data_IF_036606190444
#
_entry.id   IF_036606190444
#
_cell.length_a   1.000
_cell.length_b   1.000
_cell.length_c   1.000
_cell.angle_alpha   90.00
_cell.angle_beta   90.00
_cell.angle_gamma   90.00
#
_symmetry.space_group_name_H-M   'P 1'
#
loop_
_entity.id
_entity.type
_entity.pdbx_description
1 polymer ?
#
# COMPACT_ATOMS: atom_id res chain seq x y z
N UNK A 1 -34.32 -43.53 46.61
CA UNK A 1 -34.25 -42.61 45.87
C UNK A 1 -32.86 -42.31 45.66
N UNK A 2 -32.28 -42.15 44.76
CA UNK A 2 -31.32 -41.45 43.54
C UNK A 2 -30.78 -39.84 44.04
N UNK A 3 -29.89 -39.99 44.38
CA UNK A 3 -29.55 -38.00 45.00
C UNK A 3 -28.67 -37.86 43.85
N UNK A 4 -29.49 -36.37 43.38
CA UNK A 4 -28.29 -36.62 42.10
C UNK A 4 -27.35 -35.62 42.92
N UNK A 5 -25.90 -35.85 42.13
CA UNK A 5 -25.09 -35.38 42.48
C UNK A 5 -24.70 -33.42 42.01
N UNK A 6 -23.97 -32.81 43.04
CA UNK A 6 -23.77 -31.56 42.20
C UNK A 6 -23.21 -31.24 41.28
N UNK A 7 -23.40 -30.53 39.65
CA UNK A 7 -23.05 -30.26 38.61
C UNK A 7 -22.08 -29.37 39.10
N UNK A 8 -20.93 -29.57 39.40
CA UNK A 8 -19.59 -28.00 39.70
C UNK A 8 -19.80 -27.25 38.71
N UNK A 9 -19.42 -26.04 38.98
CA UNK A 9 -19.69 -24.43 38.42
C UNK A 9 -18.49 -25.31 36.76
N UNK A 10 -18.83 -25.15 35.80
CA UNK A 10 -18.08 -25.64 34.56
C UNK A 10 -17.58 -24.16 34.50
N UNK A 11 -16.39 -23.92 35.49
CA UNK A 11 -15.38 -22.39 34.78
C UNK A 11 -14.48 -22.62 33.78
N UNK A 12 -15.01 -22.28 32.72
CA UNK A 12 -14.79 -22.01 31.55
C UNK A 12 -13.73 -20.42 31.96
N UNK A 13 -12.49 -20.81 32.53
CA UNK A 13 -11.80 -19.53 32.73
C UNK A 13 -11.35 -18.56 31.61
N UNK A 14 -11.78 -18.08 30.81
CA UNK A 14 -11.44 -17.22 29.88
C UNK A 14 -10.22 -16.19 29.93
N UNK A 15 -9.63 -16.16 31.31
CA UNK A 15 -8.89 -15.25 31.38
C UNK A 15 -7.57 -15.83 30.23
N UNK A 16 -7.06 -14.29 29.61
CA UNK A 16 -6.40 -15.09 28.53
C UNK A 16 -4.92 -14.40 28.44
N UNK A 17 -4.70 -15.36 30.11
CA UNK A 17 -3.08 -15.29 30.32
C UNK A 17 -2.31 -16.66 29.40
N UNK A 18 -1.44 -16.20 28.88
CA UNK A 18 -0.59 -17.17 28.22
C UNK A 18 -0.23 -18.63 28.30
N UNK A 19 -0.92 -19.00 29.27
CA UNK A 19 -1.18 -20.26 29.65
C UNK A 19 -2.74 -20.93 28.72
N UNK A 20 -2.24 -21.30 27.61
CA UNK A 20 -3.01 -21.84 26.45
C UNK A 20 -4.53 -23.10 27.85
N UNK A 21 -5.41 -22.67 27.53
CA UNK A 21 -6.18 -23.23 28.82
C UNK A 21 -6.60 -24.27 28.22
N UNK A 22 -5.98 -25.60 28.69
CA UNK A 22 -6.19 -26.77 28.53
C UNK A 22 -7.45 -27.24 28.75
N UNK A 23 -7.97 -27.97 28.28
CA UNK A 23 -9.17 -28.01 28.58
C UNK A 23 -9.35 -29.70 28.96
N UNK A 24 -9.32 -29.41 30.62
CA UNK A 24 -9.21 -30.28 31.25
C UNK A 24 -10.85 -31.56 31.32
N UNK A 25 -10.43 -32.21 30.31
CA UNK A 25 -11.67 -33.53 30.60
C UNK A 25 -11.83 -34.25 31.93
N UNK A 26 -13.07 -33.90 32.51
CA UNK A 26 -13.89 -34.76 33.10
C UNK A 26 -13.43 -36.50 33.05
N UNK A 27 -12.95 -37.58 33.96
CA UNK A 27 -12.78 -38.36 34.13
C UNK A 27 -13.40 -39.58 33.37
N UNK A 28 -15.06 -39.32 33.43
CA UNK A 28 -16.09 -40.02 33.24
C UNK A 28 -16.20 -39.92 31.55
N UNK A 29 -15.50 -38.83 30.76
CA UNK A 29 -15.20 -38.34 29.63
C UNK A 29 -14.43 -38.52 29.36
N UNK A 30 -13.06 -38.96 29.68
CA UNK A 30 -11.66 -39.44 29.39
C UNK A 30 -11.93 -40.83 28.33
N UNK A 31 -13.01 -41.86 28.30
CA UNK A 31 -13.11 -42.80 27.43
C UNK A 31 -13.69 -42.75 26.24
N UNK A 32 -14.84 -41.54 26.38
CA UNK A 32 -15.19 -40.72 25.29
C UNK A 32 -14.30 -40.30 23.93
N UNK A 33 -14.30 -41.43 22.51
CA UNK A 33 -13.68 -41.38 21.09
C UNK A 33 -14.19 -39.72 20.69
N UNK A 34 -14.70 -39.44 20.95
CA UNK A 34 -15.99 -38.06 20.19
C UNK A 34 -14.54 -37.03 20.96
N UNK A 35 -15.11 -36.92 22.83
CA UNK A 35 -14.22 -36.13 22.98
C UNK A 35 -12.91 -35.63 22.71
N UNK A 36 -12.16 -36.91 22.80
CA UNK A 36 -11.18 -36.82 22.42
C UNK A 36 -10.80 -36.23 21.16
N UNK A 37 -11.38 -36.97 20.19
CA UNK A 37 -11.27 -35.82 18.63
C UNK A 37 -11.48 -34.66 18.75
N UNK A 38 -12.87 -34.43 19.20
CA UNK A 38 -12.68 -32.84 19.48
C UNK A 38 -11.88 -31.71 20.09
N UNK A 39 -10.92 -32.48 21.03
CA UNK A 39 -9.86 -31.60 22.08
C UNK A 39 -8.98 -31.65 21.00
N UNK A 40 -8.32 -32.91 20.13
CA UNK A 40 -7.50 -32.39 18.75
C UNK A 40 -7.58 -31.68 18.00
N UNK A 41 -9.02 -31.74 17.31
CA UNK A 41 -9.79 -30.67 16.57
C UNK A 41 -9.44 -29.40 17.20
N UNK A 42 -9.63 -28.73 18.36
CA UNK A 42 -9.98 -27.81 19.43
C UNK A 42 -8.44 -27.30 19.61
N UNK A 43 -6.90 -28.14 19.72
CA UNK A 43 -5.91 -27.99 19.73
C UNK A 43 -5.25 -27.44 18.22
N UNK A 44 -5.39 -28.58 17.54
CA UNK A 44 -5.17 -28.12 16.02
C UNK A 44 -5.36 -26.50 15.64
N UNK A 45 -6.69 -26.13 15.98
CA UNK A 45 -7.72 -25.11 15.14
C UNK A 45 -6.87 -23.95 16.13
N UNK A 46 -6.35 -23.88 17.63
CA UNK A 46 -5.73 -23.06 18.38
C UNK A 46 -4.02 -22.42 18.13
N UNK A 47 -3.78 -23.65 17.69
CA UNK A 47 -2.26 -23.80 17.19
C UNK A 47 -2.38 -23.03 15.63
N UNK A 48 -3.52 -23.14 14.98
CA UNK A 48 -3.53 -22.63 13.33
C UNK A 48 -4.11 -21.08 13.73
N UNK A 49 -4.55 -20.63 14.63
CA UNK A 49 -4.97 -19.37 14.97
C UNK A 49 -4.44 -18.29 15.48
N UNK A 50 -3.15 -19.57 16.33
CA UNK A 50 -2.09 -18.92 16.90
C UNK A 50 -0.72 -17.78 16.05
N UNK A 51 -0.85 -19.06 14.50
CA UNK A 51 0.39 -18.86 13.60
C UNK A 51 -0.19 -17.91 12.73
N UNK A 52 -1.67 -18.09 12.34
CA UNK A 52 -2.84 -16.81 11.88
C UNK A 52 -2.25 -15.37 12.17
N UNK A 53 -2.69 -15.15 13.85
CA UNK A 53 -1.86 -14.31 14.32
C UNK A 53 -0.91 -13.42 14.29
N UNK A 54 0.23 -14.60 14.06
CA UNK A 54 1.47 -14.15 14.17
C UNK A 54 1.85 -13.57 12.71
N UNK A 55 1.43 -14.40 11.63
CA UNK A 55 1.39 -14.23 10.55
C UNK A 55 0.53 -12.81 10.26
N UNK A 56 -0.39 -12.38 10.56
CA UNK A 56 -1.13 -10.86 10.28
C UNK A 56 -0.42 -10.06 11.10
N UNK A 57 0.07 -10.28 12.27
CA UNK A 57 1.46 -8.66 12.81
C UNK A 57 2.42 -9.20 11.89
N UNK A 58 3.06 -9.47 11.73
CA UNK A 58 4.22 -9.54 10.61
C UNK A 58 3.61 -8.99 8.91
N UNK A 59 2.88 -9.29 8.57
CA UNK A 59 2.28 -8.33 7.09
C UNK A 59 1.55 -6.98 7.72
N UNK A 60 0.90 -6.73 8.90
CA UNK A 60 1.04 -5.38 9.74
C UNK A 60 1.90 -4.61 9.36
N UNK A 61 3.03 -4.94 10.11
CA UNK A 61 4.45 -4.52 10.11
C UNK A 61 5.36 -4.25 8.64
N UNK A 62 4.75 -5.23 7.88
CA UNK A 62 5.70 -5.24 6.30
C UNK A 62 5.13 -3.90 6.18
N UNK A 63 3.52 -4.24 5.87
CA UNK A 63 2.78 -3.06 5.09
C UNK A 63 3.12 -1.15 5.60
N UNK A 64 3.12 -1.15 7.02
CA UNK A 64 3.74 -0.07 7.20
C UNK A 64 5.04 0.44 6.93
N UNK A 65 6.02 -0.53 7.23
CA UNK A 65 7.08 -0.29 6.72
C UNK A 65 7.41 -0.23 4.86
N UNK A 66 6.43 -0.42 4.34
CA UNK A 66 6.00 -0.55 2.80
C UNK A 66 5.49 1.10 2.61
N UNK A 67 4.60 1.16 3.26
CA UNK A 67 4.08 2.55 3.67
C UNK A 67 5.21 3.58 3.49
N UNK A 68 5.72 3.68 4.56
CA UNK A 68 6.58 4.05 5.05
C UNK A 68 8.22 4.78 4.13
N UNK A 69 8.42 3.69 3.22
CA UNK A 69 9.33 4.17 1.93
C UNK A 69 8.89 4.36 1.04
N UNK A 70 7.76 4.36 0.93
CA UNK A 70 6.99 4.53 -0.93
C UNK A 70 6.85 6.32 -0.27
N UNK A 71 5.96 6.77 1.29
CA UNK A 71 6.11 7.95 0.91
C UNK A 71 7.40 8.86 1.08
N UNK A 72 8.56 8.36 1.52
CA UNK A 72 9.62 8.91 1.17
C UNK A 72 9.91 9.05 -0.39
N UNK A 73 9.66 8.04 -0.95
CA UNK A 73 10.67 7.80 -2.19
C UNK A 73 9.24 9.28 -3.18
N UNK A 74 8.25 8.99 -2.72
CA UNK A 74 7.45 10.18 -3.26
C UNK A 74 7.78 11.27 -2.63
N UNK A 75 8.06 11.55 -1.68
CA UNK A 75 8.46 12.78 -0.80
C UNK A 75 9.76 13.54 -1.60
N UNK A 76 10.67 12.74 -1.35
CA UNK A 76 12.42 12.66 -2.92
C UNK A 76 11.63 13.04 -4.13
N UNK A 77 10.62 12.51 -4.59
CA UNK A 77 10.83 12.76 -6.62
C UNK A 77 10.13 14.12 -6.42
N UNK A 78 9.31 14.59 -5.55
CA UNK A 78 8.41 16.02 -5.68
C UNK A 78 9.40 16.82 -4.88
N UNK A 79 10.72 16.83 -4.19
CA UNK A 79 11.92 17.53 -4.12
C UNK A 79 12.51 17.91 -5.45
N UNK A 80 12.94 16.61 -5.62
CA UNK A 80 13.83 16.76 -6.91
C UNK A 80 12.90 17.19 -7.98
N UNK A 81 11.58 16.82 -8.42
CA UNK A 81 11.38 17.48 -9.76
C UNK A 81 11.02 19.38 -9.27
N UNK A 82 10.78 19.57 -8.23
CA UNK A 82 10.60 21.15 -8.05
C UNK A 82 11.73 21.89 -8.31
N UNK A 83 13.09 21.14 -7.76
CA UNK A 83 14.38 21.63 -8.16
C UNK A 83 14.74 21.52 -9.27
N UNK A 84 14.23 20.44 -9.96
CA UNK A 84 14.32 20.52 -12.09
C UNK A 84 13.47 21.43 -12.51
N UNK A 85 11.84 21.97 -12.16
CA UNK A 85 11.34 22.59 -12.69
C UNK A 85 11.87 24.27 -12.40
N UNK A 86 12.42 24.48 -11.34
CA UNK A 86 13.02 25.71 -11.15
C UNK A 86 14.04 26.32 -11.43
N UNK A 87 14.86 25.13 -11.88
CA UNK A 87 16.44 25.24 -12.76
C UNK A 87 15.99 25.74 -14.19
N UNK A 88 14.78 24.87 -14.86
CA UNK A 88 14.56 24.92 -16.29
C UNK A 88 13.87 26.85 -16.23
N UNK A 89 12.95 26.85 -15.44
CA UNK A 89 12.26 28.23 -15.39
C UNK A 89 13.23 29.24 -15.27
N UNK A 90 14.61 28.63 -14.87
CA UNK A 90 15.50 30.15 -14.55
C UNK A 90 16.51 30.31 -16.07
N UNK A 91 16.91 28.87 -16.85
CA UNK A 91 17.27 28.56 -17.49
C UNK A 91 16.55 29.27 -18.98
N UNK A 92 15.53 29.49 -18.87
CA UNK A 92 14.64 29.73 -19.26
C UNK A 92 14.22 31.37 -19.81
N UNK A 93 14.19 32.05 -18.38
CA UNK A 93 14.55 33.53 -18.18
C UNK A 93 15.86 34.07 -18.62
N UNK A 94 16.59 32.90 -18.58
CA UNK A 94 18.16 33.62 -18.80
C UNK A 94 18.63 33.58 -20.54
N UNK A 95 18.00 32.62 -20.90
CA UNK A 95 17.64 32.65 -22.20
C UNK A 95 16.73 33.59 -23.39
N UNK A 96 16.12 33.93 -22.37
CA UNK A 96 14.93 35.45 -23.38
C UNK A 96 15.73 36.46 -23.24
N UNK A 97 16.62 36.67 -22.26
CA UNK A 97 17.52 38.03 -21.70
C UNK A 97 18.49 37.72 -22.66
N UNK A 98 19.41 36.80 -22.73
CA UNK A 98 20.14 36.60 -23.97
C UNK A 98 19.89 36.87 -25.40
N UNK A 99 18.33 36.10 -25.57
CA UNK A 99 18.00 36.41 -26.84
C UNK A 99 17.26 38.19 -27.28
N UNK A 100 17.13 38.55 -26.42
CA UNK A 100 16.82 40.01 -26.20
C UNK A 100 17.82 41.11 -26.34
N UNK A 101 19.23 40.79 -25.80
CA UNK A 101 20.39 41.29 -25.88
C UNK A 101 20.90 41.15 -27.68
N UNK A 102 20.63 39.67 -27.93
CA UNK A 102 21.41 39.46 -29.62
C UNK A 102 20.24 40.10 -30.56
N UNK A 103 18.93 40.58 -30.05
CA UNK A 103 17.70 40.98 -31.32
C UNK A 103 17.92 42.28 -30.60
N UNK A 104 18.13 43.24 -29.90
CA UNK A 104 18.36 44.50 -29.38
C UNK A 104 19.42 44.94 -30.10
N UNK A 105 20.16 44.36 -30.73
CA UNK A 105 21.71 45.31 -30.66
C UNK A 105 21.30 44.91 -32.80
N UNK A 106 20.37 45.24 -33.19
CA UNK A 106 20.21 45.30 -34.67
C UNK A 106 19.27 46.88 -34.72
N UNK A 107 20.59 47.80 -35.30
CA UNK A 107 20.29 48.83 -35.62
C UNK A 107 18.84 48.70 -36.71
N UNK A 108 17.88 49.17 -36.54
CA UNK A 108 16.93 49.68 -37.41
C UNK A 108 17.53 49.96 -39.15
N UNK A 109 17.72 49.13 -39.79
CA UNK A 109 17.97 49.65 -41.22
C UNK A 109 17.29 49.02 -41.98
N UNK A 110 15.86 49.48 -42.61
CA UNK A 110 15.09 49.25 -43.71
C UNK A 110 15.23 48.15 -44.39
N UNK A 111 13.78 47.46 -44.82
CA UNK A 111 13.61 46.67 -45.81
C UNK A 111 13.86 45.03 -46.05
N UNK A 112 12.47 44.31 -46.25
CA UNK A 112 12.56 43.04 -47.28
C UNK A 112 12.59 41.58 -46.21
N UNK A 113 11.89 41.44 -46.14
CA UNK A 113 11.13 40.18 -47.10
C UNK A 113 10.49 38.97 -46.24
N UNK A 114 8.96 38.75 -47.26
CA UNK A 114 7.79 37.74 -46.26
C UNK A 114 8.35 36.16 -46.68
N UNK A 115 7.59 35.71 -45.62
CA UNK A 115 7.01 34.40 -46.15
C UNK A 115 8.11 33.07 -45.40
N UNK A 116 7.49 32.28 -44.26
CA UNK A 116 6.50 31.68 -43.91
C UNK A 116 6.16 31.18 -43.36
N UNK A 117 5.23 31.21 -42.43
CA UNK A 117 4.35 30.45 -41.22
C UNK A 117 3.91 28.99 -42.57
N UNK A 118 4.42 27.64 -41.13
CA UNK A 118 3.66 26.52 -41.39
C UNK A 118 4.56 25.81 -40.44
N UNK A 119 4.86 25.65 -39.61
CA UNK A 119 5.87 24.34 -38.83
C UNK A 119 5.49 24.41 -37.19
N UNK A 120 5.36 25.21 -36.73
CA UNK A 120 5.35 25.36 -35.11
C UNK A 120 3.70 25.14 -34.53
N UNK A 121 2.71 25.27 -35.50
CA UNK A 121 1.23 24.82 -34.41
C UNK A 121 1.34 22.95 -34.01
N UNK A 122 2.38 22.45 -34.95
CA UNK A 122 2.06 21.35 -34.79
C UNK A 122 2.78 20.52 -33.59
N UNK A 123 3.92 21.03 -33.03
CA UNK A 123 5.00 20.78 -32.06
C UNK A 123 3.71 21.48 -30.60
N UNK A 124 3.00 22.02 -31.05
CA UNK A 124 1.94 22.73 -29.49
C UNK A 124 1.02 21.11 -29.41
N UNK A 125 0.22 20.97 -30.32
CA UNK A 125 -0.68 20.05 -30.56
C UNK A 125 0.07 18.65 -29.62
N UNK A 126 0.76 18.36 -30.09
CA UNK A 126 1.39 17.44 -29.51
C UNK A 126 1.13 17.10 -27.54
N UNK A 127 1.57 18.24 -27.08
CA UNK A 127 1.53 18.13 -25.53
C UNK A 127 0.36 18.41 -25.05
N UNK A 128 -1.13 18.60 -25.08
CA UNK A 128 -2.03 18.82 -25.46
C UNK A 128 -3.42 17.51 -25.29
N UNK A 129 -2.64 16.72 -25.53
CA UNK A 129 -3.48 15.11 -24.94
C UNK A 129 -3.00 14.81 -23.82
N UNK A 130 -4.71 14.82 -23.08
CA UNK A 130 -4.99 14.24 -21.42
C UNK A 130 -4.17 12.89 -21.45
N UNK A 131 -3.20 12.24 -20.96
CA UNK A 131 -2.36 11.25 -20.72
C UNK A 131 -3.51 10.14 -20.00
N UNK A 132 -4.98 9.75 -20.26
CA UNK A 132 -5.30 8.82 -19.24
C UNK A 132 -4.22 8.34 -18.72
N UNK A 133 -4.54 8.79 -17.31
CA UNK A 133 -3.28 7.47 -16.14
C UNK A 133 -4.03 6.36 -15.98
N UNK A 134 -3.19 5.17 -15.84
CA UNK A 134 -3.10 3.86 -15.62
C UNK A 134 -3.75 4.13 -13.73
N UNK A 135 -4.82 3.48 -14.63
CA UNK A 135 -6.17 3.50 -13.41
C UNK A 135 -5.48 1.87 -12.34
N UNK A 136 -5.28 2.55 -11.16
CA UNK A 136 -4.44 1.72 -10.47
C UNK A 136 -5.71 0.97 -9.72
N UNK A 137 -6.25 -0.10 -10.41
CA UNK A 137 -7.24 -1.22 -10.17
C UNK A 137 -6.88 -1.53 -8.36
N UNK A 138 -7.75 -0.95 -7.91
CA UNK A 138 -7.66 -1.48 -6.86
C UNK A 138 -8.44 -2.97 -6.30
N UNK A 139 -7.75 -4.10 -7.40
CA UNK A 139 -8.42 -5.36 -7.48
C UNK A 139 -6.93 -5.88 -6.16
N UNK A 140 -7.71 -5.72 -4.88
CA UNK A 140 -6.94 -6.93 -4.39
C UNK A 140 -7.56 -8.36 -4.64
N UNK A 141 -6.33 -8.80 -5.08
CA UNK A 141 -6.57 -10.11 -5.43
C UNK A 141 -6.37 -11.29 -4.26
N UNK A 142 -7.39 -11.13 -3.46
CA UNK A 142 -7.20 -12.54 -2.61
C UNK A 142 -6.92 -13.64 -2.96
N UNK A 143 -6.10 -14.60 -2.96
CA UNK A 143 -5.56 -15.53 -3.68
C UNK A 143 -6.74 -16.31 -2.77
N UNK A 144 -7.70 -17.54 -3.90
CA UNK A 144 -8.42 -18.58 -3.88
C UNK A 144 -7.91 -19.36 -3.18
N UNK A 145 -8.40 -19.63 -1.67
CA UNK A 145 -7.51 -21.14 -1.31
C UNK A 145 -8.65 -22.02 -2.06
N UNK A 146 -8.00 -22.90 -2.12
CA UNK A 146 -8.61 -24.23 -2.49
C UNK A 146 -9.64 -24.83 -1.35
N UNK A 147 -10.22 -25.33 -1.14
CA UNK A 147 -10.46 -26.37 -0.16
C UNK A 147 -10.37 -27.76 -0.50
#
# INVERSE_FOLDING_TARGET
MVQPQPDGPMQWDMSGEESGGTLRVPPELASNEVVTRLLGDNQQLREALQRSNLALRQRCEEMEGWQQRTRGEREFLSCRFQEARALVERLAQENHSLQSLVNGSAPSSTHCCSSSQTEELQARQAWSRPLDGPQVGSEILFPHIHT
#
